data_IF_020786538132
#
_entry.id   IF_020786538132
#
_cell.length_a   1.000
_cell.length_b   1.000
_cell.length_c   1.000
_cell.angle_alpha   90.00
_cell.angle_beta   90.00
_cell.angle_gamma   90.00
#
_symmetry.space_group_name_H-M   'P 1'
#
loop_
_entity.id
_entity.type
_entity.pdbx_description
1 polymer ?
#
# COMPACT_ATOMS: atom_id res chain seq x y z
N UNK A 1 -0.54 -21.01 58.32
CA UNK A 1 -1.39 -21.90 57.65
C UNK A 1 -1.87 -20.94 56.26
N UNK A 2 -0.95 -20.75 55.39
CA UNK A 2 -1.63 -20.78 53.82
C UNK A 2 -2.74 -19.80 53.70
N UNK A 3 -2.76 -18.76 52.88
CA UNK A 3 -2.39 -18.08 51.91
C UNK A 3 -3.20 -18.07 50.86
N UNK A 4 -4.03 -17.40 50.36
CA UNK A 4 -4.73 -17.10 49.41
C UNK A 4 -4.13 -15.53 48.75
N UNK A 5 -3.04 -15.84 47.64
CA UNK A 5 -2.81 -14.61 47.02
C UNK A 5 -3.97 -14.38 46.00
N UNK A 6 -4.64 -13.55 45.99
CA UNK A 6 -5.72 -12.43 44.72
C UNK A 6 -4.91 -13.09 43.63
N UNK A 7 -5.81 -13.67 42.84
CA UNK A 7 -6.00 -13.79 41.49
C UNK A 7 -5.06 -12.09 40.46
N UNK A 8 -4.19 -12.29 40.09
CA UNK A 8 -3.88 -11.19 39.51
C UNK A 8 -4.30 -10.82 38.31
N UNK A 9 -4.97 -10.22 37.70
CA UNK A 9 -5.33 -9.76 36.34
C UNK A 9 -4.41 -9.42 35.46
N UNK A 10 -4.47 -10.28 34.32
CA UNK A 10 -3.32 -11.07 33.47
C UNK A 10 -3.17 -9.59 32.73
N UNK A 11 -3.74 -8.45 32.65
CA UNK A 11 -3.91 -7.25 32.07
C UNK A 11 -2.90 -6.39 32.82
N UNK A 12 -2.88 -6.66 33.93
CA UNK A 12 -2.05 -5.84 35.11
C UNK A 12 -0.54 -6.54 35.30
N UNK A 13 0.02 -7.51 34.83
CA UNK A 13 1.10 -7.99 34.93
C UNK A 13 1.89 -7.56 33.83
N UNK A 14 1.26 -7.06 32.79
CA UNK A 14 2.04 -5.69 31.85
C UNK A 14 2.83 -4.74 32.06
N UNK A 15 2.32 -3.84 33.55
CA UNK A 15 2.62 -2.52 33.15
C UNK A 15 3.77 -2.60 34.73
N UNK A 16 4.58 -4.01 34.80
CA UNK A 16 5.49 -3.69 35.50
C UNK A 16 6.87 -3.34 34.51
N UNK A 17 7.65 -2.59 34.96
CA UNK A 17 8.57 -2.02 34.30
C UNK A 17 9.66 -2.96 33.79
N UNK A 18 9.50 -3.58 33.01
CA UNK A 18 10.15 -4.95 32.73
C UNK A 18 12.08 -4.43 32.34
N UNK A 19 12.51 -5.21 32.97
CA UNK A 19 14.08 -5.07 33.72
C UNK A 19 14.76 -4.58 31.89
N UNK A 20 15.31 -3.71 32.34
CA UNK A 20 16.12 -2.58 31.36
C UNK A 20 16.48 -3.21 30.14
N UNK A 21 16.96 -4.31 30.67
CA UNK A 21 17.59 -5.82 29.56
C UNK A 21 16.98 -6.22 28.60
N UNK A 22 15.67 -6.50 29.09
CA UNK A 22 15.05 -7.09 27.98
C UNK A 22 14.06 -5.67 26.95
N UNK A 23 14.15 -4.59 27.70
CA UNK A 23 13.97 -3.65 26.87
C UNK A 23 14.87 -3.59 25.98
N UNK A 24 15.80 -3.06 26.28
CA UNK A 24 17.11 -2.60 25.25
C UNK A 24 16.74 -4.36 24.38
N UNK A 25 16.98 -5.46 25.12
CA UNK A 25 17.09 -6.46 23.90
C UNK A 25 15.67 -6.28 22.53
N UNK A 26 14.34 -6.11 23.32
CA UNK A 26 13.67 -6.05 22.01
C UNK A 26 14.24 -4.64 21.08
N UNK A 27 14.04 -3.95 21.72
CA UNK A 27 14.87 -2.60 20.47
C UNK A 27 15.81 -2.89 19.30
N UNK A 28 16.53 -3.74 20.19
CA UNK A 28 17.75 -4.23 19.04
C UNK A 28 16.90 -5.35 18.30
N UNK A 29 15.90 -6.19 18.41
CA UNK A 29 15.90 -6.63 17.24
C UNK A 29 14.73 -6.29 16.53
N UNK A 30 13.91 -4.87 16.90
CA UNK A 30 13.41 -3.90 16.27
C UNK A 30 14.35 -3.15 15.38
N UNK A 31 15.10 -2.38 15.64
CA UNK A 31 15.88 -1.93 14.85
C UNK A 31 16.45 -3.50 13.90
N UNK A 32 17.17 -4.13 13.95
CA UNK A 32 17.88 -5.63 13.43
C UNK A 32 16.85 -5.34 12.10
N UNK A 33 15.51 -5.82 12.55
CA UNK A 33 14.65 -6.41 11.95
C UNK A 33 14.82 -4.97 10.48
N UNK A 34 14.22 -3.30 11.14
CA UNK A 34 14.45 -2.40 10.50
C UNK A 34 15.61 -2.04 9.24
N UNK A 35 16.92 -2.91 10.00
CA UNK A 35 17.89 -2.56 8.66
C UNK A 35 18.03 -4.08 7.83
N UNK A 36 17.34 -4.91 8.62
CA UNK A 36 17.58 -6.16 7.38
C UNK A 36 16.14 -5.50 6.26
N UNK A 37 15.05 -5.17 7.00
CA UNK A 37 13.99 -5.01 5.80
C UNK A 37 14.43 -3.76 4.93
N UNK A 38 14.81 -2.58 5.04
CA UNK A 38 15.59 -1.50 4.15
C UNK A 38 16.36 -1.75 3.91
N UNK A 39 17.71 -2.89 3.80
CA UNK A 39 18.26 -3.24 2.76
C UNK A 39 18.22 -4.06 1.93
N UNK A 40 17.09 -5.43 2.71
CA UNK A 40 16.17 -6.09 1.35
C UNK A 40 14.95 -5.19 0.42
N UNK A 41 14.41 -4.44 1.15
CA UNK A 41 13.31 -3.78 0.54
C UNK A 41 14.06 -2.77 -0.59
N UNK A 42 15.60 -2.23 -0.62
CA UNK A 42 15.82 -1.14 -0.62
C UNK A 42 17.05 -2.19 -2.43
N UNK A 43 17.37 -3.32 -2.33
CA UNK A 43 17.90 -4.36 -3.45
C UNK A 43 16.30 -4.84 -4.18
N UNK A 44 15.37 -4.76 -3.71
CA UNK A 44 13.79 -5.28 -3.99
C UNK A 44 13.65 -3.91 -5.33
N UNK A 45 13.88 -2.62 -4.82
CA UNK A 45 13.12 -1.43 -5.44
C UNK A 45 14.22 -1.37 -6.53
N UNK A 46 15.86 -1.11 -6.77
CA UNK A 46 16.53 -0.82 -7.88
C UNK A 46 16.66 -1.97 -9.06
N UNK A 47 16.15 -3.32 -8.50
CA UNK A 47 16.18 -4.42 -9.59
C UNK A 47 14.73 -4.37 -9.89
N UNK A 48 13.92 -3.52 -9.55
CA UNK A 48 12.42 -3.16 -10.09
C UNK A 48 12.86 -2.48 -11.02
N UNK A 49 13.28 -1.19 -10.65
CA UNK A 49 13.78 0.05 -11.34
C UNK A 49 14.56 -0.52 -12.58
N UNK A 50 15.50 -1.27 -12.75
CA UNK A 50 16.14 -1.49 -13.29
C UNK A 50 15.65 -2.03 -14.43
N UNK A 51 14.97 -3.28 -14.35
CA UNK A 51 13.95 -4.05 -14.81
C UNK A 51 13.13 -3.79 -15.98
N UNK A 52 12.14 -2.31 -15.47
CA UNK A 52 11.02 -1.82 -15.59
C UNK A 52 11.33 -0.79 -16.97
N UNK A 53 12.48 -1.44 -17.36
CA UNK A 53 13.38 -0.22 -18.77
C UNK A 53 13.45 -1.21 -20.30
N UNK A 54 12.74 -2.36 -19.96
CA UNK A 54 12.73 -3.42 -20.95
C UNK A 54 12.18 -3.47 -22.25
N UNK A 55 10.55 -2.04 -21.84
CA UNK A 55 9.99 -2.12 -23.29
C UNK A 55 10.66 -0.79 -23.87
N UNK A 56 11.70 -0.22 -23.74
CA UNK A 56 12.72 1.08 -23.86
C UNK A 56 13.46 0.08 -24.75
N UNK A 57 14.51 -1.02 -24.12
CA UNK A 57 15.25 -1.46 -24.40
C UNK A 57 14.86 -2.12 -25.83
N UNK A 58 13.53 -2.86 -25.66
CA UNK A 58 13.05 -3.80 -26.61
C UNK A 58 12.90 -2.72 -27.64
N UNK A 59 12.23 -2.03 -27.69
CA UNK A 59 11.76 -0.69 -28.81
C UNK A 59 13.08 0.04 -29.92
N UNK A 60 13.97 -1.05 -29.01
CA UNK A 60 15.37 -0.51 -30.16
C UNK A 60 15.56 -1.40 -31.78
N UNK A 61 14.80 -2.90 -30.92
CA UNK A 61 15.20 -4.04 -32.06
C UNK A 61 13.71 -4.40 -32.61
N UNK A 62 12.75 -3.73 -32.34
CA UNK A 62 11.60 -4.31 -32.98
C UNK A 62 10.26 -3.05 -32.90
N UNK A 63 10.41 -2.47 -33.82
CA UNK A 63 8.80 -1.25 -33.80
C UNK A 63 7.27 -2.12 -34.39
N UNK A 64 6.49 -0.50 -34.07
CA UNK A 64 5.08 -0.80 -34.91
C UNK A 64 4.67 -2.12 -33.56
N UNK A 65 3.39 -2.87 -34.36
CA UNK A 65 2.58 -3.68 -33.95
C UNK A 65 3.29 -4.90 -33.17
N UNK A 66 4.45 -5.55 -33.81
CA UNK A 66 5.23 -6.39 -33.14
C UNK A 66 6.22 -6.38 -31.86
N UNK A 67 6.51 -5.12 -31.63
CA UNK A 67 6.69 -4.49 -30.50
C UNK A 67 5.53 -4.61 -29.50
N UNK A 68 4.01 -4.30 -29.79
CA UNK A 68 3.01 -4.61 -28.86
C UNK A 68 3.01 -5.50 -28.79
N UNK A 69 2.81 -7.04 -29.77
CA UNK A 69 2.59 -8.23 -29.34
C UNK A 69 3.87 -8.54 -28.78
N UNK A 70 4.79 -8.73 -28.98
CA UNK A 70 5.75 -8.92 -27.97
C UNK A 70 6.10 -8.01 -26.42
N UNK A 71 5.62 -7.18 -26.34
CA UNK A 71 5.59 -6.65 -24.71
C UNK A 71 4.34 -7.33 -24.20
N UNK A 72 2.99 -7.65 -25.07
CA UNK A 72 1.86 -8.44 -24.83
C UNK A 72 2.16 -9.76 -24.29
N UNK A 73 2.76 -10.42 -25.04
CA UNK A 73 3.11 -11.70 -25.14
C UNK A 73 4.40 -12.05 -23.32
N UNK A 74 5.37 -10.87 -23.50
CA UNK A 74 6.20 -10.93 -22.27
C UNK A 74 5.08 -10.89 -21.00
N UNK A 75 4.55 -9.71 -20.80
CA UNK A 75 3.59 -9.50 -19.92
C UNK A 75 3.17 -10.96 -19.16
N UNK A 76 2.29 -10.72 -20.14
CA UNK A 76 1.32 -12.27 -19.98
C UNK A 76 2.13 -13.36 -19.50
N UNK A 77 3.28 -13.92 -19.86
CA UNK A 77 4.50 -14.68 -19.59
C UNK A 77 4.33 -14.52 -18.37
N UNK A 78 5.13 -13.69 -17.83
CA UNK A 78 5.68 -12.93 -16.44
C UNK A 78 4.44 -13.17 -15.26
N UNK A 79 3.43 -12.43 -15.99
CA UNK A 79 2.07 -12.63 -14.34
C UNK A 79 1.53 -14.28 -14.81
N UNK A 80 1.67 -14.82 -15.44
CA UNK A 80 1.13 -16.69 -15.45
C UNK A 80 2.04 -17.18 -14.23
N UNK A 81 3.71 -17.05 -14.97
CA UNK A 81 4.43 -17.18 -13.88
C UNK A 81 4.25 -17.04 -12.71
N UNK A 82 4.49 -15.93 -12.29
CA UNK A 82 4.33 -15.16 -10.81
C UNK A 82 2.65 -16.01 -10.46
N UNK A 83 1.98 -16.10 -11.15
CA UNK A 83 0.64 -16.57 -10.83
C UNK A 83 0.42 -17.77 -10.43
N UNK A 84 1.21 -18.88 -11.45
CA UNK A 84 1.42 -20.32 -10.70
C UNK A 84 2.36 -20.18 -9.79
N UNK A 85 3.71 -19.64 -9.47
CA UNK A 85 4.66 -19.99 -8.30
C UNK A 85 4.20 -19.22 -7.08
N UNK A 86 3.36 -18.32 -6.91
CA UNK A 86 2.23 -17.80 -6.07
C UNK A 86 1.47 -19.06 -5.30
N UNK A 87 0.82 -19.54 -6.23
CA UNK A 87 -0.50 -20.57 -6.04
C UNK A 87 0.00 -22.00 -5.54
N UNK A 88 1.38 -22.17 -5.98
CA UNK A 88 2.30 -23.73 -5.85
C UNK A 88 3.08 -23.52 -4.34
N UNK A 89 3.81 -22.64 -4.29
CA UNK A 89 4.72 -22.36 -3.09
C UNK A 89 4.24 -21.72 -1.88
N UNK A 90 3.91 -20.49 -2.47
CA UNK A 90 3.08 -19.37 -0.90
C UNK A 90 1.73 -18.75 -1.54
N UNK A 91 0.83 -19.03 -1.57
CA UNK A 91 -0.99 -18.46 -1.96
C UNK A 91 -0.60 -17.13 -0.91
N UNK A 92 -0.18 -17.58 0.36
CA UNK A 92 0.06 -16.20 1.72
C UNK A 92 0.63 -14.74 0.92
N UNK A 93 1.88 -15.27 -0.64
CA UNK A 93 2.52 -14.27 -0.80
C UNK A 93 1.34 -13.30 -2.12
N UNK A 94 0.49 -13.59 -2.72
CA UNK A 94 -0.38 -12.88 -3.33
C UNK A 94 -1.03 -11.39 -3.16
N UNK A 95 -1.17 -10.72 -3.61
CA UNK A 95 -1.54 -9.48 -3.69
C UNK A 95 -0.73 -8.66 -2.74
N UNK A 96 -1.04 -7.75 -1.66
CA UNK A 96 -0.79 -6.65 -0.53
C UNK A 96 0.52 -7.42 0.23
N UNK A 97 -0.43 -8.38 1.13
CA UNK A 97 0.33 -8.47 1.71
C UNK A 97 -0.13 -8.41 3.27
N UNK A 98 -0.14 -6.94 3.31
CA UNK A 98 -0.78 -6.34 4.48
C UNK A 98 -1.87 -7.06 5.31
N UNK A 99 -2.81 -7.56 4.77
CA UNK A 99 -3.98 -8.44 5.12
C UNK A 99 -3.63 -9.41 6.08
N UNK A 100 -2.37 -10.47 5.45
CA UNK A 100 -1.51 -11.50 6.01
C UNK A 100 -1.05 -10.96 7.42
N UNK A 101 -0.70 -10.02 7.81
CA UNK A 101 -0.04 -9.52 8.70
C UNK A 101 -0.70 -9.28 9.94
N UNK A 102 -1.75 -8.52 9.12
CA UNK A 102 -2.90 -8.27 10.12
C UNK A 102 -3.65 -9.46 10.94
N UNK A 103 -3.80 -10.45 9.79
CA UNK A 103 -4.48 -11.45 10.54
C UNK A 103 -3.18 -12.36 11.21
N UNK A 104 -2.08 -12.42 11.01
CA UNK A 104 -0.87 -12.75 11.80
C UNK A 104 -0.63 -12.16 13.18
N UNK A 105 -0.71 -10.66 13.64
CA UNK A 105 -1.04 -10.01 14.23
C UNK A 105 -2.25 -10.37 15.36
N UNK A 106 -3.09 -10.45 14.82
CA UNK A 106 -4.42 -11.10 15.17
C UNK A 106 -4.30 -12.75 15.53
N UNK A 107 -2.95 -13.44 15.64
CA UNK A 107 -3.07 -14.64 15.90
C UNK A 107 -4.22 -15.55 15.00
N UNK A 108 -4.50 -15.31 13.84
CA UNK A 108 -5.63 -15.81 12.95
C UNK A 108 -4.82 -16.84 11.36
N UNK A 109 -3.64 -16.29 11.71
CA UNK A 109 -3.00 -16.78 10.28
C UNK A 109 -1.12 -16.44 11.01
N UNK A 110 -0.22 -16.90 10.31
CA UNK A 110 0.86 -17.55 10.54
C UNK A 110 1.72 -16.94 9.54
N UNK A 111 2.97 -16.03 9.57
CA UNK A 111 3.75 -15.60 8.56
C UNK A 111 4.75 -16.89 8.40
N UNK A 112 4.58 -17.57 7.23
CA UNK A 112 5.56 -18.62 6.97
C UNK A 112 7.07 -18.20 6.49
N UNK A 113 7.48 -17.38 6.84
CA UNK A 113 8.62 -16.18 5.82
C UNK A 113 9.69 -17.59 5.60
N UNK A 114 10.07 -18.51 5.18
CA UNK A 114 10.95 -19.26 4.44
C UNK A 114 10.26 -19.45 3.09
N UNK A 115 9.07 -19.65 3.31
CA UNK A 115 8.09 -19.75 2.11
C UNK A 115 7.62 -18.33 1.17
N UNK A 116 7.35 -17.14 2.66
CA UNK A 116 6.71 -16.17 1.82
C UNK A 116 8.35 -15.20 1.44
N UNK A 117 9.29 -15.24 2.00
CA UNK A 117 10.50 -14.33 1.16
C UNK A 117 10.62 -14.16 0.21
N UNK A 118 11.24 -15.70 -0.22
CA UNK A 118 11.79 -15.74 -1.69
C UNK A 118 10.76 -15.48 -2.59
N UNK A 119 9.36 -16.17 -2.45
CA UNK A 119 8.47 -16.18 -3.16
C UNK A 119 8.04 -14.55 -3.34
N UNK A 120 7.69 -13.90 -2.27
CA UNK A 120 7.48 -12.73 -2.44
C UNK A 120 8.52 -11.79 -3.10
N UNK A 121 9.80 -11.72 -3.09
CA UNK A 121 10.75 -10.93 -3.48
C UNK A 121 10.95 -10.79 -5.05
N UNK A 122 11.01 -12.79 -5.07
CA UNK A 122 11.19 -12.73 -6.90
C UNK A 122 9.62 -12.60 -7.40
N UNK A 123 8.69 -12.93 -7.01
CA UNK A 123 7.33 -12.99 -7.69
C UNK A 123 7.14 -11.54 -8.14
N UNK A 124 7.24 -10.59 -6.99
CA UNK A 124 7.02 -9.23 -6.58
C UNK A 124 8.01 -8.88 -7.71
N UNK A 125 9.19 -8.98 -7.82
CA UNK A 125 10.01 -8.18 -8.94
C UNK A 125 9.66 -8.75 -10.45
N UNK A 126 9.60 -9.88 -10.73
CA UNK A 126 8.50 -10.36 -11.78
C UNK A 126 7.14 -9.80 -12.19
N UNK A 127 6.30 -9.64 -11.25
CA UNK A 127 5.02 -9.23 -11.66
C UNK A 127 5.32 -7.35 -11.47
N UNK A 128 5.72 -6.43 -10.67
CA UNK A 128 5.73 -5.10 -10.77
C UNK A 128 6.64 -4.61 -12.74
N UNK A 129 7.95 -5.85 -12.16
CA UNK A 129 8.86 -4.89 -13.30
C UNK A 129 8.18 -5.23 -15.08
N UNK A 130 7.07 -6.30 -15.29
CA UNK A 130 6.85 -6.94 -15.90
C UNK A 130 5.46 -5.54 -16.91
N UNK A 131 5.06 -4.27 -15.83
CA UNK A 131 4.45 -3.30 -16.02
C UNK A 131 2.73 -3.62 -15.70
N UNK A 132 2.97 -4.28 -15.12
CA UNK A 132 1.54 -4.77 -13.96
C UNK A 132 1.55 -3.22 -12.78
N UNK A 133 0.10 -2.79 -12.82
CA UNK A 133 -0.35 -2.01 -12.06
C UNK A 133 -0.26 -2.16 -10.84
N UNK A 134 0.92 -2.35 -9.95
CA UNK A 134 0.90 -2.61 -8.80
C UNK A 134 2.19 -1.74 -8.02
N UNK A 135 2.06 -1.76 -6.68
CA UNK A 135 2.93 -0.85 -6.20
C UNK A 135 3.55 -1.91 -5.28
N UNK A 136 4.95 -1.55 -4.83
CA UNK A 136 6.19 -1.98 -4.53
C UNK A 136 6.04 -2.09 -2.58
N UNK A 137 5.08 -1.63 -2.02
CA UNK A 137 4.81 -1.49 -0.74
C UNK A 137 4.61 -2.74 -0.07
N UNK A 138 3.44 -3.16 -0.85
CA UNK A 138 2.17 -4.13 -0.43
C UNK A 138 3.63 -5.81 0.04
N UNK A 139 4.69 -5.58 -1.12
CA UNK A 139 6.00 -6.77 -1.03
C UNK A 139 6.58 -6.30 -0.19
N UNK A 140 7.01 -4.95 0.28
CA UNK A 140 8.18 -4.82 0.93
C UNK A 140 7.51 -4.51 2.59
N UNK A 141 5.93 -4.84 2.94
CA UNK A 141 5.36 -4.86 4.26
C UNK A 141 5.88 -5.87 4.77
N UNK A 142 5.18 -6.79 3.91
CA UNK A 142 5.02 -8.65 3.71
C UNK A 142 6.55 -8.96 4.15
N UNK A 143 7.68 -8.34 3.41
CA UNK A 143 8.91 -8.92 3.09
C UNK A 143 9.81 -8.53 5.02
N UNK A 144 9.17 -7.37 5.33
CA UNK A 144 9.95 -6.34 6.57
C UNK A 144 9.18 -7.10 7.77
N UNK A 145 7.90 -8.13 7.54
CA UNK A 145 7.39 -8.71 8.62
C UNK A 145 7.75 -10.04 8.58
N UNK A 146 7.82 -10.67 7.79
CA UNK A 146 8.54 -11.98 7.05
C UNK A 146 9.86 -12.10 8.28
N UNK A 147 10.91 -10.97 8.06
CA UNK A 147 12.61 -10.49 8.38
C UNK A 147 12.36 -10.43 10.37
N UNK A 148 11.16 -9.67 10.14
CA UNK A 148 10.53 -10.13 11.87
C UNK A 148 10.53 -11.31 12.33
N UNK A 149 9.35 -12.28 11.67
CA UNK A 149 9.19 -13.44 12.04
C UNK A 149 10.30 -14.18 11.67
N UNK A 150 11.28 -14.02 11.29
CA UNK A 150 12.89 -14.91 11.28
C UNK A 150 13.24 -14.70 12.43
N UNK A 151 13.70 -13.30 12.43
CA UNK A 151 14.41 -12.80 13.95
C UNK A 151 13.61 -13.76 15.10
N UNK A 152 12.08 -13.69 14.92
CA UNK A 152 10.88 -14.19 16.25
C UNK A 152 11.37 -15.55 16.63
N UNK A 153 11.32 -16.14 15.50
CA UNK A 153 11.50 -17.80 15.33
C UNK A 153 13.09 -18.09 15.68
N UNK A 154 14.56 -17.55 15.42
CA UNK A 154 15.22 -17.74 15.60
C UNK A 154 15.83 -17.53 17.39
N UNK A 155 15.13 -16.55 17.75
CA UNK A 155 15.47 -16.18 18.92
C UNK A 155 14.18 -16.22 20.01
N UNK A 156 12.87 -17.36 20.02
CA UNK A 156 12.09 -17.53 20.86
C UNK A 156 11.35 -16.72 21.50
N UNK A 157 11.07 -15.31 21.04
CA UNK A 157 10.51 -14.04 21.75
C UNK A 157 9.07 -14.66 22.19
N UNK A 158 8.70 -13.47 23.44
CA UNK A 158 6.92 -13.98 23.47
C UNK A 158 6.42 -13.60 22.50
N UNK A 159 5.05 -14.09 22.58
CA UNK A 159 4.48 -13.88 21.32
C UNK A 159 3.77 -12.10 21.30
N UNK A 160 3.76 -11.74 23.06
CA UNK A 160 3.42 -10.25 21.88
C UNK A 160 4.42 -9.84 21.65
N UNK A 161 5.53 -9.97 22.00
CA UNK A 161 7.21 -9.66 21.33
C UNK A 161 7.04 -9.64 19.90
N UNK A 162 6.37 -10.96 19.49
CA UNK A 162 6.64 -11.36 17.94
C UNK A 162 5.90 -10.79 17.48
N UNK A 163 4.25 -10.53 17.84
CA UNK A 163 3.45 -9.39 17.23
C UNK A 163 3.88 -8.08 16.99
N UNK A 164 4.86 -7.33 18.32
CA UNK A 164 5.37 -6.19 18.23
C UNK A 164 6.43 -5.98 17.47
N UNK A 165 7.61 -7.20 17.13
CA UNK A 165 8.36 -7.42 15.90
C UNK A 165 7.63 -7.56 14.35
N UNK A 166 6.62 -7.89 14.39
CA UNK A 166 5.79 -8.13 13.10
C UNK A 166 5.62 -7.14 12.83
N UNK A 167 4.83 -5.75 13.51
CA UNK A 167 4.69 -4.92 13.06
C UNK A 167 5.63 -3.73 13.08
N UNK A 168 6.56 -4.14 13.74
CA UNK A 168 8.25 -3.00 13.33
C UNK A 168 8.54 -3.61 11.92
N UNK A 169 8.45 -4.68 11.39
CA UNK A 169 9.05 -5.15 10.35
C UNK A 169 7.70 -4.60 9.16
N UNK A 170 6.79 -4.59 9.64
CA UNK A 170 5.43 -4.13 8.44
C UNK A 170 5.90 -2.65 8.42
N UNK A 171 6.48 -1.88 9.88
CA UNK A 171 6.18 -0.27 9.53
C UNK A 171 7.69 -0.03 8.98
N UNK A 172 8.59 -0.79 8.76
CA UNK A 172 10.12 -1.02 8.57
C UNK A 172 9.70 -0.69 6.44
N UNK A 173 8.73 -1.93 6.47
CA UNK A 173 8.51 -2.32 5.06
C UNK A 173 7.91 -0.91 3.93
N UNK A 174 6.72 -0.33 5.09
CA UNK A 174 5.91 0.78 4.36
C UNK A 174 7.50 1.94 4.23
N UNK A 175 7.93 2.46 5.44
CA UNK A 175 9.03 3.52 5.57
C UNK A 175 10.17 2.80 4.25
N UNK A 176 10.39 1.82 4.29
CA UNK A 176 11.63 1.71 2.88
C UNK A 176 10.56 1.75 1.74
N UNK A 177 9.68 1.04 1.27
CA UNK A 177 8.83 1.37 -0.11
C UNK A 177 8.32 3.12 -0.54
N UNK A 178 8.54 4.22 0.75
CA UNK A 178 7.89 5.86 0.12
C UNK A 178 9.52 6.53 0.84
N UNK A 179 10.54 6.10 1.20
CA UNK A 179 11.30 6.95 2.06
C UNK A 179 10.32 7.69 3.03
N UNK A 180 9.48 7.30 3.82
CA UNK A 180 8.06 8.00 5.05
C UNK A 180 8.69 7.16 5.97
N UNK A 181 9.72 7.81 7.16
CA UNK A 181 9.07 6.68 8.42
C UNK A 181 8.10 7.12 9.51
N UNK A 182 7.57 8.12 9.17
CA UNK A 182 5.93 8.78 9.77
C UNK A 182 5.10 8.08 9.39
N UNK A 183 4.95 7.66 8.42
CA UNK A 183 4.14 7.28 7.42
C UNK A 183 4.04 5.58 7.83
N UNK A 184 5.06 5.08 8.20
CA UNK A 184 5.38 4.19 8.47
C UNK A 184 4.79 3.90 10.09
N UNK A 185 5.59 4.63 10.81
CA UNK A 185 4.48 4.60 12.38
C UNK A 185 3.32 4.67 12.51
N UNK A 186 2.86 6.05 11.80
CA UNK A 186 1.15 5.73 12.17
C UNK A 186 0.50 4.73 11.01
N UNK A 187 0.68 3.88 10.26
CA UNK A 187 -0.04 3.02 9.48
C UNK A 187 0.31 2.07 10.58
N UNK A 188 0.84 1.38 11.21
CA UNK A 188 0.57 0.45 12.49
C UNK A 188 -0.28 1.16 13.80
N UNK A 189 0.08 2.08 13.87
CA UNK A 189 -1.45 3.33 14.83
C UNK A 189 -2.64 3.56 14.74
N UNK A 190 -2.73 3.70 13.33
CA UNK A 190 -3.81 4.17 12.77
C UNK A 190 -4.61 2.65 12.40
N UNK A 191 -3.96 2.41 11.47
CA UNK A 191 -5.02 0.93 10.58
C UNK A 191 -4.53 -0.66 11.13
N UNK A 192 -3.58 -0.73 11.80
CA UNK A 192 -3.84 -2.26 12.64
C UNK A 192 -3.79 -1.81 13.89
N UNK A 193 -4.05 -0.95 14.84
CA UNK A 193 -4.33 -0.64 16.10
C UNK A 193 -5.17 -1.64 16.60
N UNK A 194 -6.33 -2.01 15.85
CA UNK A 194 -6.45 -3.32 16.60
C UNK A 194 -6.14 -4.71 16.68
N UNK A 195 -5.27 -4.64 16.33
CA UNK A 195 -3.99 -6.16 16.34
C UNK A 195 -2.63 -5.38 16.71
N UNK A 196 -2.34 -4.58 16.71
CA UNK A 196 -1.37 -4.04 17.56
C UNK A 196 -0.84 -4.32 19.40
N UNK A 197 -0.27 -4.51 19.75
CA UNK A 197 -0.30 -4.95 21.27
C UNK A 197 0.63 -3.88 21.36
N UNK A 198 -0.11 -2.22 21.79
CA UNK A 198 0.39 -1.55 21.91
C UNK A 198 1.03 -1.12 23.57
N UNK A 199 2.13 -1.10 23.51
CA UNK A 199 2.58 -0.63 24.86
C UNK A 199 4.02 0.63 24.74
N UNK A 200 4.59 0.97 25.61
CA UNK A 200 6.01 1.85 25.01
C UNK A 200 6.74 0.94 25.01
N UNK A 201 7.35 -0.29 24.99
CA UNK A 201 8.17 -0.72 24.67
C UNK A 201 7.93 -1.19 22.87
N UNK A 202 6.63 -1.65 22.61
CA UNK A 202 6.44 -2.03 21.29
C UNK A 202 6.12 -1.01 20.35
N UNK A 203 5.61 0.43 20.63
CA UNK A 203 5.72 1.41 19.88
C UNK A 203 7.22 1.96 19.84
N UNK A 204 7.96 2.20 20.75
CA UNK A 204 9.55 2.35 20.50
C UNK A 204 10.39 1.60 19.23
N UNK A 205 9.75 0.36 19.50
CA UNK A 205 10.64 -0.31 18.16
C UNK A 205 10.01 -0.44 17.07
N UNK A 206 8.71 -0.02 16.75
CA UNK A 206 8.21 0.38 15.48
C UNK A 206 8.76 1.75 14.91
N UNK A 207 8.81 2.46 15.72
CA UNK A 207 9.68 3.62 15.58
C UNK A 207 11.10 3.61 15.18
N UNK A 208 11.90 3.12 16.14
CA UNK A 208 13.22 2.72 15.69
C UNK A 208 13.23 1.88 14.16
N UNK A 209 12.90 0.59 14.05
CA UNK A 209 12.38 -0.25 12.81
C UNK A 209 11.97 0.41 11.58
N UNK A 210 11.18 1.51 11.63
CA UNK A 210 10.62 2.42 10.43
C UNK A 210 12.06 3.43 10.48
N UNK A 211 12.51 4.25 11.56
CA UNK A 211 13.73 5.04 11.06
C UNK A 211 15.19 4.42 10.42
N UNK A 212 15.56 3.19 11.32
CA UNK A 212 16.80 2.35 10.48
C UNK A 212 16.32 1.69 9.22
N UNK A 213 15.14 1.40 8.89
CA UNK A 213 14.79 0.74 7.52
C UNK A 213 14.81 2.25 6.43
N UNK A 214 14.34 3.48 6.74
CA UNK A 214 14.15 4.53 5.95
C UNK A 214 16.25 5.04 5.87
N UNK A 215 16.83 4.80 6.85
CA UNK A 215 18.11 5.45 6.86
C UNK A 215 19.24 4.39 5.53
N UNK A 216 18.76 2.84 6.17
CA UNK A 216 19.14 1.97 5.03
C UNK A 216 18.73 2.29 3.72
N UNK A 217 17.59 2.58 2.98
CA UNK A 217 17.11 2.82 1.90
C UNK A 217 17.57 4.02 1.35
N UNK A 218 18.21 5.01 2.19
CA UNK A 218 19.17 6.07 1.88
C UNK A 218 20.47 5.85 1.69
N UNK A 219 20.97 4.80 2.68
CA UNK A 219 22.70 4.32 1.95
C UNK A 219 22.19 4.01 0.79
N UNK A 220 21.28 2.70 0.72
CA UNK A 220 21.76 2.05 -0.57
C UNK A 220 21.05 2.29 -1.97
N UNK A 221 19.56 2.75 -1.74
CA UNK A 221 18.79 3.21 -2.85
C UNK A 221 19.22 5.09 -2.92
N UNK A 222 19.50 5.71 -1.87
CA UNK A 222 19.30 7.05 -2.25
C UNK A 222 17.88 7.37 -1.83
N UNK A 223 17.37 8.36 -2.10
CA UNK A 223 16.27 9.42 -1.99
C UNK A 223 14.98 9.09 -2.37
N UNK A 224 15.45 7.77 -3.08
CA UNK A 224 14.07 7.23 -3.59
C UNK A 224 13.14 6.30 -3.01
N UNK A 225 11.48 6.90 -3.22
CA UNK A 225 10.83 8.02 -4.59
C UNK A 225 10.89 9.11 -4.30
N UNK A 226 11.54 9.80 -5.26
CA UNK A 226 11.87 11.57 -4.91
C UNK A 226 10.46 12.14 -5.69
N UNK A 227 9.19 12.18 -4.69
CA UNK A 227 8.52 12.75 -5.40
C UNK A 227 8.40 14.52 -4.95
N UNK A 228 9.40 15.09 -4.37
CA UNK A 228 9.56 16.41 -4.36
C UNK A 228 8.90 17.47 -5.00
N UNK A 229 7.83 17.96 -5.00
CA UNK A 229 6.87 19.29 -5.35
C UNK A 229 7.33 20.24 -5.23
N UNK A 230 7.32 21.64 -6.42
CA UNK A 230 7.04 22.77 -5.60
C UNK A 230 6.72 23.39 -4.84
N UNK A 231 7.11 24.38 -3.43
CA UNK A 231 6.62 24.76 -2.54
C UNK A 231 4.94 25.22 -3.14
N UNK A 232 3.97 24.41 -2.44
CA UNK A 232 2.32 24.76 -2.90
C UNK A 232 2.12 25.26 -1.89
N UNK A 233 1.72 26.31 -1.91
CA UNK A 233 0.67 27.00 -0.73
C UNK A 233 -0.58 27.48 -1.31
N UNK A 234 -1.56 26.45 -0.18
CA UNK A 234 -3.38 26.90 -0.88
C UNK A 234 -4.03 27.87 -0.11
N UNK A 235 -4.49 29.03 -0.34
CA UNK A 235 -5.12 30.04 0.19
C UNK A 235 -6.20 29.39 1.03
N UNK A 236 -6.10 29.83 2.22
CA UNK A 236 -7.83 29.17 2.95
C UNK A 236 -9.26 29.39 2.71
N UNK A 237 -9.21 30.51 1.55
CA UNK A 237 -10.34 30.35 0.62
C UNK A 237 -10.69 29.54 0.22
N UNK A 238 -9.84 28.75 -0.81
CA UNK A 238 -10.29 27.78 -1.61
C UNK A 238 -10.33 26.43 -0.40
N UNK A 239 -10.33 26.16 0.42
CA UNK A 239 -10.44 25.00 1.62
C UNK A 239 -12.10 24.31 1.29
N UNK A 240 -12.88 25.03 0.82
CA UNK A 240 -14.32 24.49 0.45
C UNK A 240 -14.39 23.60 -0.78
N UNK A 241 -13.05 23.90 -2.00
CA UNK A 241 -13.16 23.14 -2.80
C UNK A 241 -11.91 21.90 -2.46
N UNK A 242 -11.63 21.76 -1.53
CA UNK A 242 -10.64 21.05 -1.23
C UNK A 242 -11.93 20.05 -0.43
N UNK A 243 -12.78 20.33 0.17
CA UNK A 243 -13.71 20.08 0.93
C UNK A 243 -14.60 18.95 -0.27
N UNK A 244 -14.96 19.84 -0.92
CA UNK A 244 -15.80 19.11 -2.36
C UNK A 244 -14.74 17.64 -2.99
N UNK A 245 -13.54 17.82 -3.19
CA UNK A 245 -12.47 17.29 -3.89
C UNK A 245 -12.58 16.01 -2.41
N UNK A 246 -12.70 15.83 -1.25
CA UNK A 246 -12.85 14.80 -0.82
C UNK A 246 -13.83 14.28 -0.33
N UNK A 247 -15.31 15.11 -0.50
CA UNK A 247 -16.60 14.29 -0.87
C UNK A 247 -16.17 13.15 -2.30
N UNK A 248 -15.75 14.02 -3.63
CA UNK A 248 -15.35 13.09 -4.57
C UNK A 248 -14.94 11.96 -4.47
N UNK A 249 -13.49 11.96 -4.16
CA UNK A 249 -12.94 10.84 -3.44
C UNK A 249 -13.23 10.22 -2.56
N UNK A 250 -14.27 10.43 -1.62
CA UNK A 250 -15.40 9.42 -0.91
C UNK A 250 -15.79 8.05 -1.39
N UNK A 251 -16.36 8.61 -2.96
CA UNK A 251 -17.25 7.70 -4.16
C UNK A 251 -16.19 6.96 -4.81
N UNK A 252 -15.45 7.87 -5.33
CA UNK A 252 -14.18 7.10 -5.90
C UNK A 252 -13.31 5.48 -5.10
N UNK A 253 -13.12 6.16 -3.58
CA UNK A 253 -12.44 5.34 -2.82
C UNK A 253 -13.64 3.72 -2.89
N UNK A 254 -14.72 3.78 -2.59
CA UNK A 254 -15.54 3.12 -2.11
C UNK A 254 -15.27 2.34 -3.48
N UNK A 255 -15.90 2.95 -4.67
CA UNK A 255 -16.05 2.12 -6.24
C UNK A 255 -14.46 1.30 -6.24
N UNK A 256 -13.50 2.00 -6.25
CA UNK A 256 -12.83 1.52 -6.36
C UNK A 256 -12.25 -0.12 -5.43
N UNK A 257 -12.83 -0.02 -4.04
CA UNK A 257 -12.71 -0.76 -2.95
C UNK A 257 -14.03 -1.89 -3.77
N UNK A 258 -14.91 -1.77 -4.15
CA UNK A 258 -15.95 -2.63 -4.63
C UNK A 258 -15.32 -3.04 -5.59
N UNK A 259 -14.69 -2.61 -7.06
CA UNK A 259 -14.15 -3.07 -8.21
C UNK A 259 -13.08 -4.19 -7.60
N UNK A 260 -12.38 -3.95 -6.49
CA UNK A 260 -11.16 -5.07 -6.35
C UNK A 260 -11.69 -6.03 -6.05
N UNK A 261 -12.79 -5.98 -4.89
CA UNK A 261 -13.64 -7.20 -4.16
C UNK A 261 -14.27 -7.56 -5.47
N UNK A 262 -14.89 -7.03 -6.15
CA UNK A 262 -15.40 -7.98 -7.11
C UNK A 262 -14.67 -8.65 -8.41
N UNK A 263 -13.61 -7.72 -9.14
CA UNK A 263 -12.77 -8.13 -9.54
C UNK A 263 -11.81 -9.74 -9.35
N UNK A 264 -11.14 -9.44 -7.77
CA UNK A 264 -10.39 -10.89 -7.50
C UNK A 264 -11.50 -12.12 -7.08
N UNK A 265 -12.39 -12.02 -6.84
CA UNK A 265 -14.19 -12.95 -6.57
C UNK A 265 -14.12 -13.01 -8.09
N UNK A 266 -14.02 -12.85 -9.37
CA UNK A 266 -14.40 -12.88 -10.32
C UNK A 266 -13.03 -13.78 -11.34
N UNK A 267 -11.47 -12.89 -10.88
CA UNK A 267 -10.39 -13.43 -11.27
C UNK A 267 -10.84 -15.26 -10.62
N UNK A 268 -11.21 -15.48 -8.65
CA UNK A 268 -11.42 -16.52 -8.58
C UNK A 268 -12.16 -18.02 -9.17
N UNK A 269 -13.32 -17.04 -9.89
CA UNK A 269 -14.20 -18.05 -10.66
C UNK A 269 -13.91 -18.49 -11.55
N UNK A 270 -13.07 -17.79 -12.10
CA UNK A 270 -12.92 -18.23 -13.82
C UNK A 270 -11.41 -18.48 -13.12
N UNK A 271 -10.57 -18.62 -12.25
CA UNK A 271 -9.25 -19.72 -12.72
C UNK A 271 -9.92 -20.88 -12.30
N UNK A 272 -10.99 -21.39 -11.35
CA UNK A 272 -11.65 -22.75 -11.12
C UNK A 272 -12.62 -23.08 -12.39
N UNK A 273 -12.34 -22.44 -13.13
CA UNK A 273 -13.07 -23.14 -14.71
C UNK A 273 -12.05 -23.14 -15.57
N UNK A 274 -11.46 -22.23 -16.22
CA UNK A 274 -9.93 -22.13 -17.07
C UNK A 274 -8.74 -22.10 -16.14
N UNK A 275 -7.97 -22.49 -15.46
CA UNK A 275 -6.83 -22.08 -14.97
C UNK A 275 -5.42 -20.96 -15.37
N UNK A 276 -5.45 -19.75 -14.74
CA UNK A 276 -4.37 -19.01 -15.09
C UNK A 276 -4.97 -18.29 -16.48
N UNK A 277 -6.25 -18.31 -16.94
CA UNK A 277 -6.59 -17.28 -18.31
C UNK A 277 -6.74 -16.14 -17.38
N UNK A 278 -7.73 -15.98 -16.45
CA UNK A 278 -7.64 -14.52 -15.87
C UNK A 278 -6.20 -13.73 -16.13
N UNK A 279 -5.42 -13.94 -15.30
CA UNK A 279 -3.95 -13.31 -15.57
C UNK A 279 -3.27 -13.18 -16.87
N UNK A 280 -3.44 -14.26 -17.47
CA UNK A 280 -2.84 -14.17 -19.15
C UNK A 280 -3.71 -13.19 -19.51
N UNK A 281 -5.09 -13.16 -19.69
CA UNK A 281 -5.66 -11.86 -20.59
C UNK A 281 -5.07 -10.61 -19.94
N UNK A 282 -4.83 -10.33 -18.55
CA UNK A 282 -4.10 -9.07 -18.06
C UNK A 282 -3.51 -9.07 -18.06
N UNK A 283 -2.22 -9.87 -18.30
CA UNK A 283 -1.09 -9.64 -18.69
C UNK A 283 -0.65 -9.40 -19.95
N UNK A 284 -1.94 -9.72 -20.97
CA UNK A 284 -1.82 -9.43 -22.25
C UNK A 284 -2.06 -8.24 -22.24
N UNK A 285 -3.28 -7.45 -21.98
CA UNK A 285 -3.84 -6.36 -22.10
C UNK A 285 -2.83 -5.53 -21.65
N UNK A 286 -2.01 -5.20 -20.35
CA UNK A 286 -1.31 -4.47 -20.08
C UNK A 286 0.07 -4.68 -20.70
N UNK A 287 0.76 -5.32 -20.90
CA UNK A 287 1.48 -5.24 -21.67
C UNK A 287 1.37 -4.55 -23.09
N UNK A 288 0.42 -4.59 -23.84
CA UNK A 288 -0.33 -4.05 -25.22
C UNK A 288 -0.13 -2.60 -24.44
N UNK A 289 -0.88 -1.94 -23.36
CA UNK A 289 -0.59 -0.86 -23.12
C UNK A 289 0.28 -0.08 -22.47
N UNK A 290 1.27 -0.72 -22.38
CA UNK A 290 2.76 -0.43 -21.87
C UNK A 290 2.82 0.12 -23.51
N UNK A 291 2.61 -0.33 -24.15
CA UNK A 291 3.62 0.37 -25.57
C UNK A 291 2.46 1.61 -26.35
N UNK A 292 1.52 1.45 -25.93
CA UNK A 292 0.48 2.35 -26.71
C UNK A 292 -0.28 3.09 -25.83
N UNK A 293 -0.24 3.18 -24.52
CA UNK A 293 -0.76 3.90 -23.45
C UNK A 293 0.08 3.88 -22.43
N UNK A 294 1.56 3.84 -22.20
CA UNK A 294 2.53 4.06 -20.99
C UNK A 294 2.50 4.63 -20.11
N UNK A 295 1.27 5.74 -19.67
CA UNK A 295 0.76 6.45 -18.41
C UNK A 295 -0.39 5.82 -18.22
N UNK A 296 -1.14 4.60 -18.61
CA UNK A 296 -2.02 3.85 -18.25
C UNK A 296 -1.60 2.44 -17.01
N UNK A 297 -0.21 2.27 -17.41
CA UNK A 297 0.48 1.10 -16.48
C UNK A 297 1.12 1.65 -15.46
N UNK A 298 2.13 0.80 -14.63
CA UNK A 298 2.75 0.35 -13.77
C UNK A 298 2.70 1.27 -12.31
N UNK A 299 3.49 1.14 -11.62
CA UNK A 299 3.31 1.80 -10.38
C UNK A 299 2.99 3.45 -10.69
N UNK A 300 3.89 4.20 -11.11
CA UNK A 300 3.47 5.21 -11.86
C UNK A 300 3.44 6.48 -10.77
N UNK A 301 4.96 6.30 -10.11
CA UNK A 301 5.32 7.46 -9.34
C UNK A 301 6.43 8.11 -10.20
N UNK A 302 6.90 7.75 -11.38
CA UNK A 302 7.33 9.33 -12.33
C UNK A 302 6.27 9.51 -13.46
N UNK A 303 4.75 9.32 -13.48
CA UNK A 303 4.08 9.42 -14.39
C UNK A 303 3.34 10.38 -13.19
N UNK A 304 3.30 10.73 -11.75
CA UNK A 304 2.98 11.19 -11.23
C UNK A 304 3.86 12.84 -11.11
N UNK A 305 5.29 12.66 -11.28
CA UNK A 305 6.57 13.93 -11.78
C UNK A 305 6.07 14.32 -12.55
N UNK A 306 5.24 13.49 -14.21
CA UNK A 306 5.22 14.08 -15.32
C UNK A 306 4.38 14.69 -15.15
N UNK A 307 3.04 14.46 -14.50
CA UNK A 307 1.76 15.14 -14.67
C UNK A 307 1.77 16.54 -13.70
N UNK A 308 2.49 16.49 -13.10
CA UNK A 308 2.57 17.52 -12.00
C UNK A 308 3.80 18.66 -12.73
N UNK A 309 4.69 18.60 -13.71
CA UNK A 309 5.03 19.76 -14.10
C UNK A 309 4.70 20.17 -15.44
N UNK A 310 3.57 19.35 -16.20
CA UNK A 310 3.15 19.18 -17.51
C UNK A 310 2.12 19.72 -17.38
N UNK A 311 1.31 20.72 -18.11
CA UNK A 311 -0.06 21.50 -18.38
C UNK A 311 -0.60 19.96 -19.01
N UNK A 312 -1.37 19.12 -18.81
CA UNK A 312 -2.38 17.94 -19.30
C UNK A 312 -3.87 18.49 -19.84
N UNK A 313 -4.50 18.23 -20.83
CA UNK A 313 -5.42 18.48 -20.85
C UNK A 313 -6.73 17.43 -20.20
N UNK A 314 -7.53 18.51 -19.98
CA UNK A 314 -9.02 17.65 -18.56
C UNK A 314 -9.51 16.20 -19.63
N UNK A 315 -9.49 16.24 -21.40
CA UNK A 315 -10.09 15.00 -21.85
C UNK A 315 -8.75 13.79 -21.44
N UNK A 316 -7.17 13.97 -21.62
CA UNK A 316 -6.35 13.02 -21.12
C UNK A 316 -6.42 12.60 -20.27
N UNK A 317 -6.55 13.80 -18.60
CA UNK A 317 -6.48 13.02 -17.39
C UNK A 317 -7.31 12.30 -17.13
N UNK A 318 -8.67 12.54 -17.69
CA UNK A 318 -10.26 11.58 -17.65
C UNK A 318 -10.10 10.36 -18.23
N UNK A 319 -9.40 10.15 -19.13
CA UNK A 319 -8.73 8.76 -20.36
C UNK A 319 -8.05 7.93 -19.04
N UNK A 320 -7.08 8.64 -18.57
CA UNK A 320 -5.73 8.17 -17.89
C UNK A 320 -6.47 7.58 -16.19
N UNK A 321 -7.38 8.70 -15.42
CA UNK A 321 -8.26 8.45 -14.27
C UNK A 321 -9.10 6.96 -14.74
N UNK A 322 -9.78 6.80 -15.54
CA UNK A 322 -10.26 5.88 -15.93
C UNK A 322 -9.35 4.61 -16.64
N UNK A 323 -8.46 4.74 -17.85
CA UNK A 323 -7.73 3.21 -17.64
C UNK A 323 -7.06 2.94 -16.10
N UNK A 324 -6.39 3.58 -15.51
CA UNK A 324 -5.85 3.57 -14.12
C UNK A 324 -6.46 2.59 -13.33
N UNK A 325 -8.01 3.02 -13.45
CA UNK A 325 -8.92 2.02 -12.59
C UNK A 325 -8.61 1.09 -13.06
N UNK A 326 -8.97 0.71 -14.45
CA UNK A 326 -9.27 -0.67 -14.74
C UNK A 326 -8.07 -1.39 -15.01
N UNK A 327 -6.96 -0.72 -15.37
CA UNK A 327 -5.83 -1.37 -15.26
C UNK A 327 -4.79 -1.96 -13.80
N UNK A 328 -5.48 -0.94 -12.88
CA UNK A 328 -4.88 -1.34 -11.65
C UNK A 328 -5.98 -2.33 -10.97
N UNK A 329 -7.59 -2.50 -10.89
CA UNK A 329 -8.17 -3.78 -10.58
C UNK A 329 -7.77 -4.74 -11.12
N UNK A 330 -7.34 -4.70 -12.76
CA UNK A 330 -7.37 -6.09 -13.11
C UNK A 330 -5.89 -6.40 -13.01
N UNK A 331 -4.78 -5.66 -12.77
CA UNK A 331 -3.51 -6.50 -12.20
C UNK A 331 -3.72 -6.72 -10.49
N UNK A 332 -3.95 -6.07 -10.04
CA UNK A 332 -4.04 -6.66 -8.42
C UNK A 332 -5.07 -7.92 -8.35
N UNK A 333 -5.85 -7.80 -8.92
CA UNK A 333 -6.82 -9.56 -9.12
C UNK A 333 -6.56 -10.60 -9.33
N UNK A 334 -5.25 -10.05 -10.14
CA UNK A 334 -4.34 -11.76 -10.89
C UNK A 334 -3.93 -12.63 -9.89
N UNK A 335 -3.82 -11.95 -8.37
CA UNK A 335 -3.32 -12.68 -7.75
C UNK A 335 -2.14 -12.53 -7.39
N UNK A 336 -1.18 -12.05 -8.35
CA UNK A 336 0.56 -12.33 -8.20
C UNK A 336 0.66 -11.29 -7.00
N UNK A 337 2.41 -10.94 -6.74
CA UNK A 337 2.30 -9.86 -5.62
C UNK A 337 2.62 -8.52 -5.76
N UNK A 338 1.76 -7.92 -5.08
CA UNK A 338 2.12 -6.37 -5.54
C UNK A 338 0.91 -5.52 -4.54
N UNK A 339 1.20 -4.12 -4.50
CA UNK A 339 0.23 -3.05 -3.35
C UNK A 339 -0.47 -2.85 -4.65
N UNK A 340 -1.67 -1.59 -3.52
CA UNK A 340 -2.16 -0.89 -4.09
C UNK A 340 -2.31 0.72 -4.08
N UNK A 341 -1.21 0.86 -3.21
CA UNK A 341 -0.46 2.41 -2.72
C UNK A 341 -0.50 3.02 -3.52
N UNK A 342 1.16 2.94 -4.48
CA UNK A 342 1.46 3.43 -5.57
C UNK A 342 0.94 3.83 -6.99
N UNK A 343 0.00 3.09 -7.35
CA UNK A 343 -1.45 3.28 -8.29
C UNK A 343 -1.84 3.76 -7.84
N UNK A 344 -2.99 3.76 -6.76
CA UNK A 344 -3.95 4.83 -6.27
C UNK A 344 -3.39 6.03 -6.01
N UNK A 345 -2.20 6.60 -5.78
CA UNK A 345 -2.09 7.40 -5.32
C UNK A 345 -1.86 8.06 -7.10
N UNK A 346 -1.76 7.46 -8.28
CA UNK A 346 -1.34 8.15 -9.59
C UNK A 346 -2.53 8.26 -9.87
N UNK A 347 -3.57 7.37 -9.79
CA UNK A 347 -5.26 7.43 -10.05
C UNK A 347 -5.62 9.09 -9.21
N UNK A 348 -5.36 9.31 -8.02
CA UNK A 348 -5.67 10.53 -7.51
C UNK A 348 -5.08 11.32 -7.57
N UNK A 349 -4.09 11.99 -8.26
CA UNK A 349 -3.19 12.47 -9.03
C UNK A 349 -4.23 12.70 -10.35
N UNK A 350 -4.47 11.73 -10.93
CA UNK A 350 -5.32 12.04 -12.49
C UNK A 350 -6.81 12.67 -11.88
N UNK A 351 -7.33 12.11 -10.92
CA UNK A 351 -8.32 12.77 -10.34
C UNK A 351 -8.51 14.30 -10.35
N UNK A 352 -7.36 14.53 -8.81
CA UNK A 352 -7.01 15.90 -8.41
C UNK A 352 -6.92 16.92 -9.87
N UNK A 353 -5.70 16.47 -10.51
CA UNK A 353 -5.81 17.27 -11.49
C UNK A 353 -6.99 17.36 -12.67
N UNK A 354 -7.59 16.31 -12.78
CA UNK A 354 -9.06 16.32 -13.25
C UNK A 354 -10.34 17.64 -12.64
N UNK A 355 -10.26 17.70 -11.27
CA UNK A 355 -11.06 18.40 -10.75
C UNK A 355 -10.35 19.61 -10.85
N UNK A 356 -9.35 20.23 -10.51
CA UNK A 356 -9.02 21.55 -11.14
C UNK A 356 -9.45 21.62 -12.69
N UNK A 357 -8.93 20.76 -12.96
CA UNK A 357 -9.35 21.46 -14.54
C UNK A 357 -10.59 22.24 -14.65
N UNK A 358 -11.52 21.26 -14.04
CA UNK A 358 -13.09 21.83 -13.74
C UNK A 358 -13.46 23.21 -13.33
N UNK A 359 -12.57 23.05 -11.99
CA UNK A 359 -12.58 24.46 -11.33
C UNK A 359 -11.94 25.37 -11.94
N UNK A 360 -11.13 25.46 -12.81
CA UNK A 360 -10.42 26.34 -13.52
C UNK A 360 -11.67 26.70 -14.50
N UNK A 361 -12.00 25.91 -15.02
CA UNK A 361 -13.42 26.37 -16.29
C UNK A 361 -14.70 27.25 -15.57
N UNK A 362 -14.73 26.58 -14.32
CA UNK A 362 -16.31 27.14 -13.51
C UNK A 362 -15.70 28.15 -13.00
N UNK A 363 -14.44 28.56 -12.69
CA UNK A 363 -14.27 29.85 -11.68
C UNK A 363 -12.61 30.19 -12.08
N UNK A 364 -12.29 30.58 -13.18
CA UNK A 364 -11.22 31.33 -13.85
C UNK A 364 -10.45 31.92 -13.13
N UNK A 365 -10.96 32.78 -12.06
CA UNK A 365 -10.03 34.03 -11.35
C UNK A 365 -9.88 33.92 -10.24
N UNK A 366 -10.23 32.24 -9.87
CA UNK A 366 -10.56 31.79 -8.44
C UNK A 366 -8.32 31.45 -8.06
N UNK A 367 -7.31 31.63 -9.00
CA UNK A 367 -6.09 31.90 -8.40
C UNK A 367 -5.69 30.19 -8.30
N UNK A 368 -6.22 29.54 -8.61
CA UNK A 368 -6.52 27.64 -8.11
C UNK A 368 -4.82 26.85 -8.40
N UNK A 369 -4.45 26.13 -7.85
CA UNK A 369 -3.60 25.84 -8.10
C UNK A 369 -3.39 24.18 -8.18
N UNK A 370 -3.00 23.71 -9.82
CA UNK A 370 -3.88 22.44 -10.02
C UNK A 370 -2.75 21.64 -9.45
N UNK A 371 -1.73 21.82 -8.71
CA UNK A 371 -0.69 20.75 -8.55
C UNK A 371 -1.56 20.80 -6.69
N UNK A 372 -1.57 21.22 -6.21
CA UNK A 372 -2.61 21.86 -5.11
C UNK A 372 -3.71 20.82 -4.83
N UNK A 373 -4.62 20.70 -5.69
CA UNK A 373 -5.48 19.42 -6.06
C UNK A 373 -5.21 17.91 -6.08
N UNK A 374 -4.15 18.18 -7.26
CA UNK A 374 -3.16 16.65 -7.17
C UNK A 374 -2.54 15.80 -5.75
N UNK A 375 -2.00 17.10 -5.45
CA UNK A 375 -1.66 16.62 -3.50
C UNK A 375 -2.47 16.30 -2.69
N UNK A 376 -2.96 16.81 -2.48
CA UNK A 376 -4.54 16.53 -1.98
C UNK A 376 -5.36 15.60 -2.29
N UNK A 377 -5.61 15.04 -3.48
CA UNK A 377 -6.18 13.82 -3.77
C UNK A 377 -5.29 12.82 -3.68
N UNK A 378 -4.28 12.69 -3.56
CA UNK A 378 -3.19 11.69 -3.57
C UNK A 378 -3.43 11.04 -1.98
N UNK A 379 -3.66 11.76 -1.06
CA UNK A 379 -3.81 11.38 0.41
C UNK A 379 -5.45 11.37 0.65
N UNK A 380 -6.29 12.24 0.05
CA UNK A 380 -7.52 11.87 0.28
C UNK A 380 -8.46 10.14 -0.97
N UNK A 381 -7.68 10.37 -1.57
CA UNK A 381 -8.30 8.44 -2.02
C UNK A 381 -7.47 7.49 -0.91
N UNK A 382 -6.55 7.67 -0.80
CA UNK A 382 -6.12 6.45 -0.15
C UNK A 382 -6.76 6.61 1.06
N UNK A 383 -7.31 7.59 1.70
CA UNK A 383 -8.08 7.71 2.65
C UNK A 383 -9.29 7.04 2.93
N UNK A 384 -9.75 7.30 1.62
CA UNK A 384 -11.07 6.94 1.17
C UNK A 384 -11.02 5.25 0.90
N UNK A 385 -9.93 4.53 0.46
CA UNK A 385 -9.93 3.31 0.33
C UNK A 385 -9.21 2.47 1.66
N UNK A 386 -8.61 3.22 2.63
CA UNK A 386 -7.44 2.19 3.77
C UNK A 386 -8.35 2.45 4.75
N UNK A 387 -8.84 3.49 5.12
CA UNK A 387 -9.38 4.60 5.91
C UNK A 387 -8.45 5.06 7.58
N UNK A 388 -7.34 4.97 6.90
CA UNK A 388 -6.39 6.25 7.81
C UNK A 388 -6.02 7.20 6.91
N UNK A 389 -6.92 8.37 7.72
CA UNK A 389 -6.70 9.64 7.34
C UNK A 389 -5.40 10.37 7.57
N UNK A 390 -5.28 9.74 9.13
CA UNK A 390 -3.72 10.53 9.13
C UNK A 390 -2.51 10.12 8.95
N UNK A 391 -2.36 8.65 8.71
CA UNK A 391 -1.68 8.47 7.48
C UNK A 391 -1.50 8.71 6.16
N UNK A 392 -2.43 8.83 5.16
CA UNK A 392 -3.04 9.77 4.11
C UNK A 392 -2.39 11.16 3.99
N UNK A 393 -2.15 11.97 5.28
CA UNK A 393 -2.06 13.09 5.19
C UNK A 393 -0.81 12.98 5.36
N UNK A 394 0.29 12.25 6.26
CA UNK A 394 1.16 12.65 6.96
C UNK A 394 2.61 11.54 5.53
N UNK A 395 1.62 10.61 5.01
CA UNK A 395 2.72 10.13 3.62
C UNK A 395 2.49 10.72 2.67
N UNK A 396 1.28 11.99 2.39
CA UNK A 396 1.28 12.30 0.99
C UNK A 396 2.72 13.82 1.14
N UNK A 397 3.01 14.16 2.87
CA UNK A 397 3.63 15.86 3.23
C UNK A 397 5.26 14.64 3.26
N UNK A 398 5.29 13.43 3.57
CA UNK A 398 6.45 13.30 3.24
C UNK A 398 7.46 12.88 2.40
N UNK A 399 6.18 12.18 1.19
CA UNK A 399 6.51 11.81 -0.43
C UNK A 399 6.88 12.87 -0.81
N UNK A 400 5.92 14.32 -0.98
CA UNK A 400 6.11 15.64 -1.49
C UNK A 400 6.69 16.60 -1.10
N UNK A 401 7.12 16.84 0.30
CA UNK A 401 7.97 18.35 1.40
C UNK A 401 6.42 18.88 1.06
N UNK A 402 5.82 19.18 0.33
CA UNK A 402 4.50 19.96 0.30
C UNK A 402 3.75 20.55 1.60
N UNK A 403 4.71 20.46 2.68
CA UNK A 403 4.16 20.78 4.14
C UNK A 403 3.07 21.98 3.78
N UNK A 404 3.31 22.88 3.10
CA UNK A 404 2.27 23.95 3.13
C UNK A 404 0.59 23.49 2.71
N UNK A 405 1.06 22.18 2.57
CA UNK A 405 -0.44 21.69 2.17
C UNK A 405 -1.25 20.88 3.31
N UNK A 406 -0.52 21.23 4.66
CA UNK A 406 -1.48 20.10 5.72
C UNK A 406 -2.70 20.29 5.80
N UNK A 407 -2.98 21.53 5.44
CA UNK A 407 -4.73 22.20 6.28
C UNK A 407 -5.64 21.56 4.98
N UNK A 408 -5.31 22.08 3.48
CA UNK A 408 -5.67 21.38 2.76
C UNK A 408 -6.17 19.67 2.67
N UNK A 409 -4.79 19.19 2.73
CA UNK A 409 -4.86 17.76 2.93
C UNK A 409 -5.61 17.40 4.12
N UNK A 410 -6.05 17.62 5.39
CA UNK A 410 -6.48 17.19 6.22
C UNK A 410 -7.77 17.51 6.01
N UNK A 411 -8.32 18.50 5.05
CA UNK A 411 -9.26 18.77 5.09
C UNK A 411 -9.92 17.71 4.03
N UNK A 412 -9.29 17.61 3.08
CA UNK A 412 -9.78 16.23 1.89
C UNK A 412 -9.77 14.59 2.54
N UNK A 413 -8.59 14.72 3.38
CA UNK A 413 -8.87 13.59 4.08
C UNK A 413 -9.64 13.00 5.25
N UNK A 414 -10.55 14.21 5.24
CA UNK A 414 -11.41 13.88 6.79
C UNK A 414 -12.66 13.55 6.09
N UNK A 415 -12.76 14.29 4.41
CA UNK A 415 -14.18 14.53 3.83
C UNK A 415 -14.25 13.29 3.27
N UNK A 416 -12.93 12.53 2.93
CA UNK A 416 -12.91 11.59 2.35
C UNK A 416 -13.52 10.24 2.86
N UNK A 417 -12.80 10.37 4.18
CA UNK A 417 -13.27 9.44 4.90
C UNK A 417 -14.72 9.20 5.55
N UNK A 418 -15.12 10.30 5.95
CA UNK A 418 -16.56 10.39 6.18
C UNK A 418 -17.57 10.50 4.66
N UNK A 419 -17.44 10.95 3.89
CA UNK A 419 -18.36 10.30 2.71
C UNK A 419 -17.92 8.85 2.67
N UNK A 420 -16.89 8.01 2.21
CA UNK A 420 -16.79 6.90 2.20
C UNK A 420 -17.21 5.81 3.04
N UNK A 421 -17.59 6.15 4.54
CA UNK A 421 -18.32 5.79 5.83
C UNK A 421 -19.94 5.66 5.48
N UNK A 422 -20.11 7.00 5.21
CA UNK A 422 -21.73 7.27 5.02
C UNK A 422 -22.52 6.38 3.88
N UNK A 423 -21.90 6.82 3.21
CA UNK A 423 -22.04 5.55 1.72
C UNK A 423 -21.53 4.16 1.66
N UNK A 424 -21.52 3.32 2.95
CA UNK A 424 -21.24 2.14 3.24
C UNK A 424 -19.89 1.22 2.89
N UNK A 425 -18.93 2.25 2.45
CA UNK A 425 -17.53 1.65 2.20
C UNK A 425 -16.64 0.93 3.87
N UNK A 426 -15.66 0.26 2.93
CA UNK A 426 -15.58 -0.30 4.31
C UNK A 426 -13.88 -0.06 4.49
N UNK A 427 -12.92 -0.59 4.91
CA UNK A 427 -11.26 -0.44 4.50
C UNK A 427 -10.93 -1.66 3.89
N UNK A 428 -9.98 -1.36 2.76
CA UNK A 428 -9.99 -2.22 1.58
C UNK A 428 -9.66 -3.31 2.52
N UNK A 429 -8.13 -3.52 3.66
CA UNK A 429 -7.16 -4.47 4.01
C UNK A 429 -8.03 -5.63 4.85
N UNK A 430 -9.13 -4.82 5.75
CA UNK A 430 -10.11 -5.67 6.70
C UNK A 430 -10.88 -6.33 5.50
N UNK A 431 -11.50 -5.93 4.42
CA UNK A 431 -12.39 -6.50 3.24
C UNK A 431 -11.47 -7.92 2.78
N UNK A 432 -10.15 -7.57 2.27
CA UNK A 432 -9.05 -8.76 1.90
C UNK A 432 -8.76 -9.79 2.96
N UNK A 433 -8.78 -9.09 3.95
CA UNK A 433 -8.71 -9.95 5.50
C UNK A 433 -9.35 -11.02 5.65
N UNK A 434 -11.32 -10.47 5.75
CA UNK A 434 -12.01 -11.10 5.66
C UNK A 434 -12.00 -12.48 4.59
N UNK A 435 -11.90 -11.87 3.78
CA UNK A 435 -12.23 -13.02 2.42
C UNK A 435 -11.02 -13.96 2.70
N UNK A 436 -9.96 -13.61 3.04
CA UNK A 436 -8.90 -14.38 3.63
C UNK A 436 -8.96 -15.83 4.59
N UNK A 437 -9.60 -15.23 5.53
CA UNK A 437 -9.93 -15.88 6.26
C UNK A 437 -11.47 -16.48 6.13
N UNK A 438 -11.93 -16.15 5.38
CA UNK A 438 -13.23 -17.30 4.81
C UNK A 438 -12.63 -18.47 3.79
N UNK A 439 -11.85 -17.98 2.64
CA UNK A 439 -11.29 -18.96 1.93
C UNK A 439 -10.35 -20.30 2.90
N UNK A 440 -9.91 -19.84 4.50
CA UNK A 440 -8.63 -20.61 4.87
C UNK A 440 -10.13 -21.22 5.55
N UNK A 441 -11.16 -21.10 5.80
CA UNK A 441 -12.22 -21.88 6.66
C UNK A 441 -12.43 -21.34 8.17
N UNK A 442 -11.58 -20.18 8.19
CA UNK A 442 -11.76 -19.69 9.67
C UNK A 442 -12.94 -18.29 9.26
N UNK A 443 -13.94 -18.86 10.02
CA UNK A 443 -14.59 -17.67 10.50
C UNK A 443 -14.50 -16.69 11.41
N UNK A 444 -14.38 -15.27 11.06
CA UNK A 444 -14.14 -14.47 12.29
C UNK A 444 -14.80 -14.77 13.16
N UNK A 445 -14.39 -14.69 14.66
CA UNK A 445 -15.14 -14.47 16.08
C UNK A 445 -15.80 -13.42 15.59
N UNK A 446 -17.00 -13.34 15.76
CA UNK A 446 -18.05 -12.30 15.47
C UNK A 446 -17.64 -11.03 16.32
N UNK A 447 -16.73 -10.14 15.15
CA UNK A 447 -16.43 -9.14 15.53
C UNK A 447 -17.61 -8.38 16.26
N UNK A 448 -17.81 -7.92 17.66
CA UNK A 448 -18.87 -7.42 18.13
C UNK A 448 -19.49 -6.71 17.50
N UNK A 449 -20.72 -6.86 17.20
CA UNK A 449 -21.40 -6.05 15.74
C UNK A 449 -21.03 -4.94 15.93
N UNK A 450 -20.84 -3.99 15.24
CA UNK A 450 -20.64 -2.07 15.60
C UNK A 450 -21.26 -1.85 16.36
N UNK A 451 -21.13 -1.67 17.28
CA UNK A 451 -22.17 -0.53 18.35
C UNK A 451 -22.03 0.44 17.45
N UNK A 452 -23.39 0.41 16.84
CA UNK A 452 -23.55 1.59 15.92
C UNK A 452 -22.85 2.95 17.22
N UNK A 453 -21.70 3.42 16.71
CA UNK A 453 -21.23 4.66 17.57
C UNK A 453 -21.62 5.49 17.30
N UNK A 454 -22.78 6.11 18.07
CA UNK A 454 -23.53 7.32 18.28
C UNK A 454 -23.79 8.07 16.70
N UNK A 455 -24.36 7.85 16.27
CA UNK A 455 -25.27 9.03 15.19
C UNK A 455 -25.93 8.00 14.28
N UNK A 456 -27.01 7.75 14.39
CA UNK A 456 -28.65 7.48 13.54
C UNK A 456 -28.86 8.86 13.50
#
# INVERSE_FOLDING_TARGET
MLGQASMDDPIKSLDRPGNKSAQARYVFFAALTGILTGAVGSYFHLIIDTLMTWPQKLGQYITGTSLIVAAALFTMCCTVLAAFIVRRFAPESGGSGVQEIEGAMEGLRQVRWRRVLPVKFLMGITSISSGLVLGREGPTIHIGASLGAAITDFFKVSETERRGILAAGAAAGLACAFNAPLAGVLFIIEETHKQFPYTFRTYMGVIAAALLATVMTQIIGGTAPDMSMPDVKAALQHLPAFVVLGCLLGFVGVALNGGIMWAVDFATRMHNRVPYLYPAIIGLCVGALFIVLPYSVTGGEHIIMELAHQKTGLALLLLLAFARYFTMVGSYSTGVPGGIFAPMLTLATCVGLAFAGIISVLLPDAGIMPLAFAIAAMGGLFTASVRAPIVGVVLTLELTGAYGMAMPLIATCLTANLVAQWIGGKPIYEQLLDRTLAQAGIKPKDRPEESQTGLA
#
